data_IF_471563539957
#
_entry.id   IF_471563539957
#
_cell.length_a   1.000
_cell.length_b   1.000
_cell.length_c   1.000
_cell.angle_alpha   90.00
_cell.angle_beta   90.00
_cell.angle_gamma   90.00
#
_symmetry.space_group_name_H-M   'P 1'
#
loop_
_entity.id
_entity.type
_entity.pdbx_description
1 polymer ?
#
# COMPACT_ATOMS: atom_id res chain seq x y z
N UNK A 1 -6.15 11.34 10.39
CA UNK A 1 -5.60 11.39 8.62
C UNK A 1 -3.97 10.34 8.63
N UNK A 2 -3.17 11.63 9.34
CA UNK A 2 -1.45 11.26 9.13
C UNK A 2 -1.48 10.01 9.87
N UNK A 3 -1.98 10.02 10.93
CA UNK A 3 -1.57 8.71 11.98
C UNK A 3 -2.31 7.78 11.39
N UNK A 4 -3.65 7.55 10.39
CA UNK A 4 -4.36 6.49 10.31
C UNK A 4 -3.63 5.91 9.02
N UNK A 5 -2.73 6.72 7.89
CA UNK A 5 -2.26 6.44 6.90
C UNK A 5 -0.82 6.01 7.43
N UNK A 6 -0.24 6.41 8.31
CA UNK A 6 0.83 5.92 9.05
C UNK A 6 0.37 4.29 9.67
N UNK A 7 -0.85 3.88 10.52
CA UNK A 7 -1.23 2.43 10.84
C UNK A 7 -1.46 1.72 9.74
N UNK A 8 -1.78 2.29 8.77
CA UNK A 8 -2.10 1.44 7.78
C UNK A 8 -0.65 0.96 6.48
N UNK A 9 0.03 2.04 6.85
CA UNK A 9 1.60 1.01 6.40
C UNK A 9 2.39 0.74 7.19
N UNK A 10 2.06 0.33 8.12
CA UNK A 10 2.37 -0.88 9.49
C UNK A 10 1.84 -1.78 9.24
N UNK A 11 0.74 -1.41 8.71
CA UNK A 11 -0.64 -3.08 8.33
C UNK A 11 0.01 -4.06 7.16
N UNK A 12 0.45 -3.22 5.93
CA UNK A 12 0.98 -3.20 4.57
C UNK A 12 2.31 -3.94 4.87
N UNK A 13 3.22 -3.30 5.93
CA UNK A 13 4.55 -3.99 5.84
C UNK A 13 4.51 -5.29 6.79
N UNK A 14 3.40 -5.33 7.83
CA UNK A 14 3.18 -7.05 8.06
C UNK A 14 2.23 -8.13 6.95
N UNK A 15 2.13 -7.46 6.04
CA UNK A 15 1.19 -7.92 5.29
C UNK A 15 1.84 -8.86 4.08
N UNK A 16 2.98 -7.94 3.69
CA UNK A 16 3.74 -7.83 2.27
C UNK A 16 4.82 -9.12 3.18
N UNK A 17 5.51 -9.04 4.37
CA UNK A 17 6.12 -10.12 4.87
C UNK A 17 5.43 -11.42 5.53
N UNK A 18 3.90 -11.36 5.43
CA UNK A 18 3.11 -12.16 5.62
C UNK A 18 3.09 -12.98 4.42
N UNK A 19 2.71 -12.45 3.33
CA UNK A 19 3.16 -12.96 1.65
C UNK A 19 4.05 -13.98 1.64
N UNK A 20 5.17 -12.82 1.82
CA UNK A 20 6.31 -13.62 1.84
C UNK A 20 6.73 -15.09 2.45
N UNK A 21 6.39 -14.99 3.77
CA UNK A 21 6.87 -15.91 4.24
C UNK A 21 5.72 -17.12 4.36
N UNK A 22 4.05 -17.22 3.84
CA UNK A 22 3.42 -17.76 4.45
C UNK A 22 2.55 -18.53 2.69
N UNK A 23 1.92 -19.97 3.07
CA UNK A 23 1.32 -20.34 1.45
C UNK A 23 0.03 -20.67 1.49
N UNK A 24 -0.48 -21.01 0.73
CA UNK A 24 -2.05 -21.29 0.89
C UNK A 24 -3.07 -20.61 0.98
N UNK A 25 -4.32 -20.99 2.49
CA UNK A 25 -5.08 -20.80 2.72
C UNK A 25 -4.79 -18.72 3.64
N UNK A 26 -3.44 -19.14 4.16
CA UNK A 26 -2.77 -18.02 4.83
C UNK A 26 -2.25 -16.87 4.28
N UNK A 27 -1.91 -17.65 2.83
CA UNK A 27 -1.04 -16.03 2.15
C UNK A 27 -2.69 -15.58 1.52
N UNK A 28 -3.68 -16.28 1.67
CA UNK A 28 -4.38 -15.63 0.60
C UNK A 28 -5.24 -14.25 1.52
N UNK A 29 -4.96 -14.85 2.98
CA UNK A 29 -5.58 -14.14 4.07
C UNK A 29 -4.44 -12.52 4.38
N UNK A 30 -3.45 -12.74 3.99
CA UNK A 30 -2.73 -11.66 3.76
C UNK A 30 -2.93 -10.86 2.72
N UNK A 31 -3.16 -11.20 1.57
CA UNK A 31 -3.94 -10.45 0.43
C UNK A 31 -4.94 -9.87 0.27
N UNK A 32 -5.86 -10.98 0.70
CA UNK A 32 -6.96 -9.94 1.13
C UNK A 32 -7.08 -8.66 1.99
N UNK A 33 -6.51 -8.90 3.32
CA UNK A 33 -6.06 -7.77 3.77
C UNK A 33 -5.19 -6.69 3.31
N UNK A 34 -3.99 -6.97 2.65
CA UNK A 34 -3.15 -5.97 1.85
C UNK A 34 -4.44 -5.36 1.16
N UNK A 35 -5.25 -6.12 -0.09
CA UNK A 35 -6.10 -5.46 -0.54
C UNK A 35 -7.16 -4.27 0.23
N UNK A 36 -7.74 -4.56 1.01
CA UNK A 36 -8.92 -3.81 1.73
C UNK A 36 -7.74 -2.38 2.72
N UNK A 37 -6.94 -2.95 3.19
CA UNK A 37 -5.44 -1.72 3.31
C UNK A 37 -5.38 -0.35 2.73
N UNK A 38 -5.14 -1.33 0.77
CA UNK A 38 -4.69 -0.52 0.20
C UNK A 38 -6.12 0.55 -0.67
N UNK A 39 -7.36 0.06 -0.39
CA UNK A 39 -9.02 0.71 -0.92
C UNK A 39 -8.99 1.32 0.66
N UNK A 40 -8.68 1.37 1.75
CA UNK A 40 -8.73 2.31 2.65
C UNK A 40 -8.04 3.34 2.29
N UNK A 41 -6.53 3.33 1.58
CA UNK A 41 -5.49 4.47 1.87
C UNK A 41 -6.14 5.11 0.35
N UNK A 42 -6.54 4.24 -0.83
CA UNK A 42 -7.40 5.24 -1.69
C UNK A 42 -9.01 6.04 -1.09
N UNK A 43 -9.32 5.32 -0.09
CA UNK A 43 -10.53 6.62 0.36
C UNK A 43 -10.05 7.55 0.98
N UNK A 44 -9.13 7.61 1.53
CA UNK A 44 -8.68 8.87 3.01
C UNK A 44 -7.45 9.29 1.52
N UNK A 45 -6.93 9.19 0.86
CA UNK A 45 -6.01 10.10 0.02
C UNK A 45 -6.53 9.48 -1.73
N UNK A 46 -7.21 9.83 -2.05
CA UNK A 46 -7.98 9.84 -3.66
C UNK A 46 -6.57 10.19 -4.07
N UNK A 47 -5.46 8.99 -4.65
CA UNK A 47 -4.78 9.01 -5.89
C UNK A 47 -5.51 10.02 -6.79
N UNK A 48 -5.57 10.82 -7.50
CA UNK A 48 -6.19 11.64 -8.70
C UNK A 48 -5.05 10.80 -9.46
N UNK A 49 -6.21 10.38 -10.75
CA UNK A 49 -5.45 10.35 -11.73
C UNK A 49 -4.73 11.50 -12.48
N UNK A 50 -3.20 11.59 -12.14
CA UNK A 50 -2.48 12.75 -12.84
C UNK A 50 -1.60 13.04 -11.33
N UNK A 51 -1.80 12.57 -10.97
CA UNK A 51 -0.86 13.31 -9.55
C UNK A 51 0.37 13.06 -9.90
N UNK A 52 1.10 12.74 -10.69
CA UNK A 52 2.53 12.62 -10.53
C UNK A 52 2.64 12.31 -12.17
N UNK A 53 3.27 12.80 -13.26
CA UNK A 53 3.55 12.41 -14.42
C UNK A 53 5.28 11.05 -14.18
N UNK A 54 5.13 10.36 -15.41
CA UNK A 54 6.39 9.69 -14.99
C UNK A 54 7.77 10.88 -15.09
N UNK A 55 7.77 11.43 -15.93
CA UNK A 55 8.57 12.60 -15.79
C UNK A 55 9.02 13.03 -14.09
N UNK A 56 8.15 13.41 -13.72
CA UNK A 56 7.85 13.78 -12.11
C UNK A 56 8.00 12.57 -11.49
N UNK A 57 7.91 11.74 -11.48
CA UNK A 57 8.58 10.72 -11.09
C UNK A 57 9.87 10.40 -10.75
N UNK A 58 10.91 10.42 -11.64
CA UNK A 58 11.58 9.92 -12.24
C UNK A 58 12.41 10.81 -11.58
N UNK A 59 12.12 12.53 -11.70
CA UNK A 59 13.16 13.17 -11.04
C UNK A 59 12.82 13.00 -9.73
N UNK A 60 11.90 12.67 -8.29
CA UNK A 60 12.01 12.52 -7.39
C UNK A 60 12.93 11.35 -7.32
N UNK A 61 12.64 9.72 -7.63
CA UNK A 61 13.78 9.29 -7.47
C UNK A 61 15.55 9.07 -7.73
N UNK A 62 15.65 10.41 -8.37
CA UNK A 62 16.93 10.89 -8.53
C UNK A 62 17.71 12.04 -7.84
N UNK A 63 16.25 12.74 -6.90
CA UNK A 63 16.69 13.31 -5.96
C UNK A 63 17.68 12.70 -4.71
#
# INVERSE_FOLDING_TARGET
>A
MREELQALARDLEKCDLGLAMTKGKLRKRYAAHRAACMARINELDPVTPGSMTDEELLRELQA
#
